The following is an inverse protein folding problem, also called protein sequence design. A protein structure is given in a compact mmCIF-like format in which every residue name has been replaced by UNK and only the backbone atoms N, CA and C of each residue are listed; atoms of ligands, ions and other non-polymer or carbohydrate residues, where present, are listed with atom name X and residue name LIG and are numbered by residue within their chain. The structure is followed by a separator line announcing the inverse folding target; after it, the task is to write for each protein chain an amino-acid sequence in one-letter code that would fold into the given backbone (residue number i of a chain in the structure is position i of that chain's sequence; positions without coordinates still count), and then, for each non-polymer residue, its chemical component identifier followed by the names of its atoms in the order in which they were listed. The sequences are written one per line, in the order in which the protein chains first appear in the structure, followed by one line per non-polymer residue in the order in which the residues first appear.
data_IF_160858662817
#
_entry.id   IF_160858662817
#
_cell.length_a   1.000
_cell.length_b   1.000
_cell.length_c   1.000
_cell.angle_alpha   90.00
_cell.angle_beta   90.00
_cell.angle_gamma   90.00
#
_symmetry.space_group_name_H-M   'P 1'
#
loop_
_entity.id
_entity.type
_entity.pdbx_description
1 polymer ?
#
# COMPACT_ATOMS: atom_id res chain seq x y z
N UNK A 1 -7.67 -17.96 5.31
CA UNK A 1 -7.71 -16.89 5.16
C UNK A 1 -7.84 -16.13 3.77
N UNK A 2 -8.66 -15.90 2.88
CA UNK A 2 -8.78 -15.79 1.43
C UNK A 2 -8.38 -14.28 1.30
N UNK A 3 -7.54 -14.02 0.37
CA UNK A 3 -7.48 -12.46 -0.16
C UNK A 3 -8.39 -12.39 -1.20
N UNK A 4 -9.20 -11.02 -1.11
CA UNK A 4 -10.11 -10.99 -2.38
C UNK A 4 -10.30 -10.38 -3.49
N UNK A 5 -9.14 -8.67 -2.73
CA UNK A 5 -9.05 -7.92 -3.39
C UNK A 5 -7.54 -7.13 -3.44
N UNK A 6 -6.64 -6.66 -4.40
CA UNK A 6 -5.62 -6.61 -4.54
C UNK A 6 -5.37 -5.00 -5.42
N UNK A 7 -4.43 -4.49 -4.92
CA UNK A 7 -3.80 -3.59 -6.14
C UNK A 7 -2.20 -3.60 -6.26
N UNK A 8 -1.89 -3.12 -7.14
CA UNK A 8 -0.21 -3.30 -7.45
C UNK A 8 0.26 -1.96 -8.02
N UNK A 9 1.39 -1.38 -7.82
CA UNK A 9 2.35 -0.31 -8.47
C UNK A 9 3.51 -1.45 -8.78
N UNK A 10 3.51 -1.27 -10.10
CA UNK A 10 4.65 -1.55 -11.00
C UNK A 10 6.08 -1.58 -10.45
N UNK A 11 7.39 -2.32 -10.33
CA UNK A 11 8.36 -2.25 -10.43
C UNK A 11 9.32 -1.32 -11.14
N UNK A 12 10.51 -0.43 -10.74
CA UNK A 12 11.19 0.12 -11.82
C UNK A 12 12.33 -0.41 -11.74
N UNK A 13 12.57 -1.24 -13.01
CA UNK A 13 13.33 -2.29 -13.39
C UNK A 13 13.07 -3.68 -12.89
N UNK A 14 13.96 -3.84 -12.47
CA UNK A 14 14.36 -5.18 -11.83
C UNK A 14 14.20 -5.35 -10.24
N UNK A 15 13.36 -4.22 -9.93
CA UNK A 15 13.32 -4.27 -8.23
C UNK A 15 12.13 -3.25 -7.94
N UNK A 16 11.50 -3.38 -6.70
CA UNK A 16 10.76 -2.82 -6.18
C UNK A 16 9.42 -3.67 -6.36
N UNK A 17 8.49 -2.58 -6.99
CA UNK A 17 7.08 -2.93 -6.63
C UNK A 17 6.34 -3.27 -5.21
N UNK A 18 4.96 -2.67 -5.40
CA UNK A 18 3.98 -2.43 -4.33
C UNK A 18 3.07 -3.46 -4.75
N UNK A 19 2.62 -4.18 -3.96
CA UNK A 19 1.68 -5.27 -3.58
C UNK A 19 1.15 -5.11 -2.17
N UNK A 20 -0.69 -4.74 -2.31
CA UNK A 20 -1.86 -4.53 -1.33
C UNK A 20 -2.47 -5.65 -1.20
N UNK A 21 -2.71 -6.00 -0.55
CA UNK A 21 -4.09 -7.25 -0.56
C UNK A 21 -4.44 -7.42 0.45
N UNK A 22 -5.83 -7.41 0.63
CA UNK A 22 -6.72 -7.17 2.10
C UNK A 22 -8.02 -8.41 1.55
N UNK A 23 -8.85 -8.60 2.23
CA UNK A 23 -10.14 -9.60 2.26
C UNK A 23 -11.36 -8.49 1.78
N UNK A 24 -12.57 -9.48 1.86
CA UNK A 24 -13.66 -8.71 1.57
C UNK A 24 -14.01 -7.93 2.76
N UNK A 25 -13.57 -7.97 3.79
CA UNK A 25 -14.50 -7.40 4.97
C UNK A 25 -13.93 -5.86 5.47
N UNK A 26 -12.60 -5.16 4.37
CA UNK A 26 -12.34 -4.15 4.56
C UNK A 26 -12.30 -3.24 3.20
N UNK A 27 -12.95 -2.23 3.18
CA UNK A 27 -13.71 -1.51 1.82
C UNK A 27 -12.27 -0.60 1.58
N UNK A 28 -11.22 -0.64 0.74
CA UNK A 28 -10.01 0.00 0.76
C UNK A 28 -10.52 1.29 -0.48
N UNK A 29 -9.90 2.47 -0.27
CA UNK A 29 -9.99 3.30 -1.26
C UNK A 29 -8.83 3.93 -1.34
N UNK A 30 -7.64 3.37 -2.93
CA UNK A 30 -6.35 4.47 -3.24
C UNK A 30 -6.70 5.65 -3.10
N UNK A 31 -6.78 6.21 -2.59
CA UNK A 31 -5.89 7.68 -2.33
C UNK A 31 -4.87 8.38 -3.41
N UNK A 32 -3.73 8.11 -3.19
CA UNK A 32 -2.55 8.60 -3.83
C UNK A 32 -1.64 6.75 -3.98
N UNK A 33 -0.82 7.04 -4.44
CA UNK A 33 0.45 6.09 -4.77
C UNK A 33 1.90 6.39 -5.54
N UNK A 34 3.06 5.89 -5.22
CA UNK A 34 4.10 6.25 -5.79
C UNK A 34 4.90 4.86 -5.49
N UNK A 35 5.88 4.58 -6.19
CA UNK A 35 6.97 3.49 -5.75
C UNK A 35 7.57 3.20 -4.15
N UNK A 36 7.03 3.67 -3.52
CA UNK A 36 7.56 3.96 -2.76
C UNK A 36 6.51 3.99 -1.16
N UNK A 37 5.02 4.30 -2.03
CA UNK A 37 3.99 4.25 -0.81
C UNK A 37 2.65 4.21 -1.63
N UNK A 38 1.69 3.33 -0.57
CA UNK A 38 0.39 3.55 -1.10
C UNK A 38 -0.55 3.66 0.28
N UNK A 39 -1.15 4.91 -0.36
CA UNK A 39 -2.24 5.91 0.89
C UNK A 39 -3.50 5.50 0.30
N UNK A 40 -4.20 5.23 1.39
CA UNK A 40 -5.51 4.69 1.03
C UNK A 40 -6.31 5.41 2.69
N UNK A 41 -7.01 5.02 2.24
CA UNK A 41 -8.87 5.21 2.95
C UNK A 41 -9.68 3.92 3.16
N UNK A 42 -9.55 3.22 4.49
CA UNK A 42 -10.20 2.13 5.06
C UNK A 42 -11.54 2.53 6.16
N UNK A 43 -12.27 1.29 5.46
CA UNK A 43 -13.26 1.11 5.99
C UNK A 43 -14.00 -0.36 6.44
N UNK A 44 -13.75 -0.32 7.55
CA UNK A 44 -14.09 -1.92 7.71
C UNK A 44 -15.74 -2.18 7.98
N UNK A 45 -16.45 -2.70 7.81
CA UNK A 45 -18.49 -3.19 7.03
C UNK A 45 -18.85 -2.30 7.96
N UNK A 46 -18.61 -2.16 9.42
CA UNK A 46 -19.51 -1.10 10.27
C UNK A 46 -19.04 -0.27 11.13
N UNK A 47 -17.37 -0.06 10.72
CA UNK A 47 -16.29 0.84 11.57
C UNK A 47 -15.92 2.72 11.06
N UNK A 48 -15.71 3.21 11.55
CA UNK A 48 -15.34 4.65 11.12
C UNK A 48 -14.02 4.14 10.31
N UNK A 49 -14.25 5.43 9.50
CA UNK A 49 -13.29 5.46 8.12
C UNK A 49 -12.18 5.94 9.02
N UNK A 50 -11.00 4.97 8.62
CA UNK A 50 -9.43 5.56 9.01
C UNK A 50 -8.75 5.68 7.59
N UNK A 51 -7.28 6.60 7.76
CA UNK A 51 -6.02 6.49 6.59
C UNK A 51 -5.42 5.97 7.19
N UNK A 52 -4.96 5.05 5.94
CA UNK A 52 -3.72 4.25 6.36
C UNK A 52 -2.50 4.07 5.05
N UNK A 53 -1.39 4.57 5.15
CA UNK A 53 -0.42 4.84 4.47
C UNK A 53 0.60 3.91 4.46
N UNK A 54 1.09 2.64 3.41
CA UNK A 54 1.68 1.66 3.44
C UNK A 54 3.29 2.09 2.95
N UNK A 55 4.01 2.31 3.67
CA UNK A 55 5.01 2.35 3.32
C UNK A 55 6.57 1.56 2.59
N UNK A 56 7.02 1.77 1.61
CA UNK A 56 7.99 0.78 1.18
C UNK A 56 9.32 1.67 1.30
N UNK A 57 9.69 1.84 2.16
CA UNK A 57 11.34 2.13 2.63
C UNK A 57 12.63 1.92 1.75
N UNK A 58 13.12 2.42 1.43
CA UNK A 58 14.56 2.11 0.12
C UNK A 58 15.30 1.18 0.98
N UNK A 59 15.80 0.15 0.53
CA UNK A 59 16.58 -1.02 1.05
C UNK A 59 18.17 -0.85 0.97
N UNK A 60 18.28 0.32 0.44
CA UNK A 60 19.26 1.02 0.11
C UNK A 60 19.69 1.74 1.19
N UNK A 61 21.50 1.73 1.85
CA UNK A 61 21.62 2.64 3.17
C UNK A 61 21.57 3.64 2.90
N UNK A 62 21.97 4.36 1.94
CA UNK A 62 22.21 5.87 1.14
C UNK A 62 21.21 6.17 0.88
N UNK A 63 19.99 5.33 0.52
CA UNK A 63 18.93 6.61 0.00
C UNK A 63 17.77 6.57 1.42
N UNK A 64 18.14 5.71 2.40
CA UNK A 64 16.89 6.42 3.68
C UNK A 64 17.54 7.78 3.91
N UNK A 65 18.80 8.33 3.63
CA UNK A 65 18.60 10.02 3.83
C UNK A 65 18.34 10.94 3.53
N UNK A 66 17.18 10.56 2.32
CA UNK A 66 16.65 11.25 1.25
C UNK A 66 15.37 11.34 1.45
N UNK A 67 14.41 10.47 2.47
CA UNK A 67 13.67 10.58 2.60
C UNK A 67 12.87 11.74 3.33
#
# INVERSE_FOLDING_TARGET
MKMEHSFYVDPQGLAGGLALWWTGEANITILRYDKNYIDTKIVLQEGEAWFGTFIYGSPYREERQAF
#
